data_IF_921303139141
#
_entry.id   IF_921303139141
#
_cell.length_a   1.000
_cell.length_b   1.000
_cell.length_c   1.000
_cell.angle_alpha   90.00
_cell.angle_beta   90.00
_cell.angle_gamma   90.00
#
_symmetry.space_group_name_H-M   'P 1'
#
loop_
_entity.id
_entity.type
_entity.pdbx_description
1 polymer ?
#
# COMPACT_ATOMS: atom_id res chain seq x y z
N UNK A 1 1.34 14.49 2.51
CA UNK A 1 1.34 13.81 1.62
C UNK A 1 2.38 14.42 0.90
N UNK A 2 3.63 13.43 0.58
CA UNK A 2 4.94 13.53 -0.93
C UNK A 2 4.89 13.48 -1.78
N UNK A 3 4.08 12.64 -2.07
CA UNK A 3 3.92 10.88 -3.11
C UNK A 3 2.67 10.16 -3.03
N UNK A 4 1.83 10.64 -4.35
CA UNK A 4 0.78 9.69 -4.72
C UNK A 4 1.10 8.35 -5.72
N UNK A 5 0.74 7.34 -5.38
CA UNK A 5 1.03 6.09 -6.48
C UNK A 5 -0.65 5.72 -7.23
N UNK A 6 -0.91 5.69 -8.26
CA UNK A 6 -2.15 5.79 -8.98
C UNK A 6 -2.24 3.66 -8.53
N UNK A 7 -2.53 3.36 -8.30
CA UNK A 7 -3.25 1.98 -8.27
C UNK A 7 -3.68 1.26 -9.83
N UNK A 8 -3.42 0.56 -10.42
CA UNK A 8 -3.77 -0.16 -11.33
C UNK A 8 -3.71 -1.79 -11.64
N UNK A 9 -4.55 -1.99 -12.55
CA UNK A 9 -4.56 -3.71 -12.93
C UNK A 9 -3.87 -3.87 -14.10
N UNK A 10 -3.96 -2.68 -14.70
CA UNK A 10 -2.95 -1.93 -16.71
C UNK A 10 -1.55 -1.84 -16.02
N UNK A 11 -0.84 -3.66 -16.29
CA UNK A 11 0.14 -3.57 -16.35
C UNK A 11 1.68 -2.60 -17.30
N UNK A 12 0.59 -3.04 -18.39
CA UNK A 12 0.96 -1.62 -19.71
C UNK A 12 0.96 -0.48 -19.30
N UNK A 13 0.19 0.10 -18.37
CA UNK A 13 0.32 1.83 -17.75
C UNK A 13 1.70 1.91 -17.46
N UNK A 14 3.09 0.62 -17.07
CA UNK A 14 3.92 1.06 -16.64
C UNK A 14 4.96 1.79 -17.79
N UNK A 15 4.64 1.41 -19.15
CA UNK A 15 5.19 2.51 -20.13
C UNK A 15 4.71 3.21 -20.70
N UNK A 16 3.18 3.90 -20.06
CA UNK A 16 2.39 5.05 -20.37
C UNK A 16 2.05 5.68 -19.94
N UNK A 17 1.34 5.80 -18.54
CA UNK A 17 1.03 6.71 -17.56
C UNK A 17 1.81 7.79 -17.49
N UNK A 18 3.31 7.72 -17.19
CA UNK A 18 4.23 8.93 -16.72
C UNK A 18 3.79 9.72 -15.47
N UNK A 19 3.26 8.17 -14.57
CA UNK A 19 2.93 9.11 -13.22
C UNK A 19 3.15 7.68 -12.24
N UNK A 20 3.33 7.71 -10.90
CA UNK A 20 3.73 6.68 -10.06
C UNK A 20 2.88 6.18 -9.93
N UNK A 21 3.19 4.41 -10.22
CA UNK A 21 2.05 3.47 -9.78
C UNK A 21 2.35 2.68 -9.14
N UNK A 22 0.96 2.29 -8.66
CA UNK A 22 1.15 0.63 -7.53
C UNK A 22 0.52 -0.52 -7.95
N UNK A 23 1.80 -1.67 -8.06
CA UNK A 23 0.54 -2.79 -8.90
C UNK A 23 1.10 -4.04 -8.10
N UNK A 24 0.18 -4.74 -7.95
CA UNK A 24 0.24 -5.90 -7.43
C UNK A 24 0.95 -6.77 -8.43
N UNK A 25 1.71 -7.80 -7.54
CA UNK A 25 2.50 -9.08 -7.96
C UNK A 25 1.71 -10.01 -8.51
N UNK A 26 0.48 -10.09 -8.00
CA UNK A 26 -0.77 -10.94 -8.66
C UNK A 26 -0.58 -10.70 -9.87
N UNK A 27 -0.88 -9.25 -10.71
CA UNK A 27 -0.85 -9.00 -11.78
C UNK A 27 0.41 -9.02 -12.95
N UNK A 28 1.75 -9.27 -12.24
CA UNK A 28 3.11 -9.35 -12.60
C UNK A 28 3.31 -10.56 -12.75
N UNK A 29 3.13 -11.87 -11.89
CA UNK A 29 3.47 -12.74 -11.65
C UNK A 29 3.09 -13.54 -13.24
N UNK A 30 2.06 -13.54 -13.76
CA UNK A 30 1.89 -14.55 -14.62
C UNK A 30 2.49 -14.29 -15.99
N UNK A 31 3.23 -12.89 -16.18
CA UNK A 31 3.76 -12.29 -17.56
C UNK A 31 4.98 -13.11 -17.76
N UNK A 32 5.25 -13.32 -19.04
CA UNK A 32 6.50 -13.66 -19.40
C UNK A 32 7.39 -12.43 -19.68
N UNK A 33 6.77 -10.98 -20.38
CA UNK A 33 7.44 -10.08 -20.54
C UNK A 33 6.44 -8.67 -19.81
N UNK A 34 7.50 -7.32 -19.91
CA UNK A 34 6.98 -6.31 -18.97
C UNK A 34 7.24 -4.87 -20.07
N UNK A 35 6.24 -4.52 -19.86
CA UNK A 35 7.11 -2.97 -20.23
C UNK A 35 7.50 -2.28 -19.26
N UNK A 36 9.05 -1.58 -19.97
CA UNK A 36 9.81 -0.69 -19.03
C UNK A 36 8.94 0.78 -18.32
N UNK A 37 9.27 0.19 -17.30
CA UNK A 37 8.60 1.96 -16.87
C UNK A 37 8.96 3.44 -17.02
N UNK A 38 8.10 4.17 -17.31
CA UNK A 38 8.43 5.43 -17.66
C UNK A 38 9.35 6.75 -16.10
N UNK A 39 8.41 6.06 -15.21
CA UNK A 39 8.70 7.07 -13.54
C UNK A 39 8.74 6.01 -12.47
N UNK A 40 9.03 6.09 -11.62
CA UNK A 40 8.93 5.04 -10.12
C UNK A 40 7.47 4.66 -10.13
N UNK A 41 7.89 3.55 -9.60
CA UNK A 41 6.58 2.52 -9.23
C UNK A 41 7.02 1.89 -7.98
N UNK A 42 5.63 0.96 -7.60
CA UNK A 42 5.72 0.44 -6.59
C UNK A 42 4.83 -1.03 -6.29
N UNK A 43 5.41 -1.88 -5.02
CA UNK A 43 4.68 -3.13 -5.55
C UNK A 43 3.70 -3.82 -4.56
N UNK A 44 2.78 -3.74 -4.72
CA UNK A 44 1.50 -4.49 -4.05
C UNK A 44 2.09 -6.12 -3.70
N UNK A 45 2.07 -6.68 -1.89
CA UNK A 45 2.58 -8.24 -2.76
C UNK A 45 1.80 -8.82 -2.87
N UNK A 46 0.10 -8.36 -2.71
CA UNK A 46 -0.91 -9.16 -3.15
C UNK A 46 -1.51 -9.96 -2.34
N UNK A 47 -1.15 -9.56 -0.78
CA UNK A 47 -1.54 -10.72 0.33
C UNK A 47 -2.83 -10.58 1.06
N UNK A 48 -3.20 -9.49 0.86
CA UNK A 48 -4.97 -9.53 0.86
C UNK A 48 -5.60 -10.80 0.02
N UNK A 49 -5.19 -10.74 -0.88
CA UNK A 49 -6.01 -11.57 -2.09
C UNK A 49 -5.55 -13.42 -1.76
N UNK A 50 -4.39 -13.81 -0.95
CA UNK A 50 -3.46 -14.73 -0.93
C UNK A 50 -3.80 -15.42 0.17
N UNK A 51 -4.17 -14.59 1.62
CA UNK A 51 -4.75 -14.88 2.66
C UNK A 51 -6.46 -14.65 2.87
N UNK A 52 -6.90 -14.24 1.55
CA UNK A 52 -8.27 -14.26 1.26
C UNK A 52 -8.73 -15.90 0.59
N UNK A 53 -7.84 -16.58 -0.20
CA UNK A 53 -7.90 -17.71 -0.82
C UNK A 53 -7.62 -18.73 0.05
N UNK A 54 -6.45 -18.69 0.96
CA UNK A 54 -6.20 -19.96 1.37
C UNK A 54 -5.96 -20.08 2.93
N UNK A 55 -5.65 -18.52 3.06
CA UNK A 55 -6.12 -18.58 4.66
C UNK A 55 -4.28 -18.58 5.24
N UNK A 56 -3.21 -18.61 4.30
CA UNK A 56 -1.69 -18.67 4.56
C UNK A 56 -1.48 -18.04 3.20
N UNK A 57 0.35 -17.71 3.51
CA UNK A 57 0.57 -17.80 2.14
C UNK A 57 0.99 -18.95 1.29
N UNK A 58 1.07 -18.96 0.43
CA UNK A 58 1.64 -20.16 -0.84
C UNK A 58 2.90 -19.74 -1.35
N UNK A 59 2.77 -18.39 -1.39
CA UNK A 59 4.28 -18.18 -2.47
C UNK A 59 5.69 -17.97 -1.51
N UNK A 60 6.49 -18.44 -1.69
CA UNK A 60 7.34 -18.48 -0.58
C UNK A 60 8.46 -16.71 -0.68
N UNK A 61 8.64 -16.63 0.59
CA UNK A 61 9.70 -15.76 0.07
C UNK A 61 10.41 -15.73 -0.98
N UNK A 62 11.12 -16.79 -1.01
CA UNK A 62 12.42 -17.28 -1.78
C UNK A 62 11.64 -16.87 -3.28
N UNK A 63 10.41 -17.40 -3.59
CA UNK A 63 9.99 -17.24 -5.33
C UNK A 63 9.50 -15.81 -4.92
N UNK A 64 9.04 -14.94 -4.02
CA UNK A 64 8.52 -13.37 -4.06
C UNK A 64 9.71 -12.67 -4.31
N UNK A 65 10.65 -12.47 -3.53
CA UNK A 65 11.89 -12.07 -3.80
C UNK A 65 12.77 -12.30 -5.15
N UNK A 66 12.60 -13.70 -5.65
CA UNK A 66 12.96 -14.02 -6.61
C UNK A 66 12.26 -13.05 -8.08
N UNK A 67 11.36 -13.40 -7.82
CA UNK A 67 9.80 -12.43 -8.49
C UNK A 67 10.24 -10.72 -8.67
N UNK A 68 10.46 -9.98 -7.57
CA UNK A 68 10.74 -8.96 -7.46
C UNK A 68 12.20 -8.51 -7.65
N UNK A 69 13.03 -8.96 -7.73
CA UNK A 69 14.27 -8.84 -8.45
C UNK A 69 14.25 -8.78 -10.02
N UNK A 70 13.66 -9.70 -10.19
CA UNK A 70 13.15 -9.55 -11.70
C UNK A 70 12.23 -8.82 -12.22
N UNK A 71 11.16 -8.33 -11.87
CA UNK A 71 10.55 -6.94 -11.93
C UNK A 71 11.62 -5.58 -12.14
N UNK A 72 12.59 -5.50 -10.64
CA UNK A 72 13.43 -4.38 -10.90
C UNK A 72 14.26 -4.70 -12.31
N UNK A 73 14.90 -5.70 -12.39
CA UNK A 73 15.71 -5.40 -13.31
C UNK A 73 15.31 -5.35 -14.73
N UNK A 74 14.26 -6.04 -15.09
CA UNK A 74 13.22 -6.03 -16.49
C UNK A 74 12.51 -4.89 -16.85
N UNK A 75 11.63 -4.11 -15.83
CA UNK A 75 10.66 -2.88 -15.64
C UNK A 75 11.64 -1.62 -15.30
N UNK A 76 12.71 -1.95 -14.63
CA UNK A 76 13.23 -0.97 -13.95
C UNK A 76 12.68 0.50 -13.20
N UNK A 77 13.03 1.09 -12.55
CA UNK A 77 12.66 1.96 -11.55
C UNK A 77 11.40 1.69 -10.31
N UNK A 78 11.94 0.65 -10.15
CA UNK A 78 10.57 -0.24 -8.75
C UNK A 78 11.64 1.15 -7.56
N UNK A 79 10.64 1.73 -6.70
CA UNK A 79 10.75 2.95 -5.51
C UNK A 79 10.61 1.88 -4.26
N UNK A 80 9.83 1.12 -4.13
CA UNK A 80 9.94 0.18 -2.71
C UNK A 80 8.59 -0.94 -3.40
N UNK A 81 8.78 -2.14 -2.39
CA UNK A 81 8.23 -3.36 -2.74
C UNK A 81 7.17 -3.63 -1.28
N UNK A 82 5.85 -3.76 -0.94
CA UNK A 82 5.51 -4.29 0.16
C UNK A 82 5.98 -5.66 0.70
N UNK A 83 6.46 -6.12 1.76
CA UNK A 83 6.42 -7.33 2.09
C UNK A 83 5.66 -8.54 2.36
N UNK A 84 5.39 -9.61 2.37
CA UNK A 84 4.25 -10.71 2.63
C UNK A 84 3.55 -10.32 4.30
N UNK A 85 2.90 -9.08 4.57
CA UNK A 85 2.65 -8.85 5.40
C UNK A 85 1.45 -9.42 5.61
N UNK A 86 0.60 -9.49 6.85
CA UNK A 86 -0.61 -10.51 7.22
C UNK A 86 -1.94 -9.27 8.33
N UNK A 87 -2.75 -9.00 7.22
CA UNK A 87 -3.83 -8.24 7.40
C UNK A 87 -4.42 -8.97 9.02
N UNK A 88 -5.03 -7.74 9.52
CA UNK A 88 -5.86 -8.12 10.30
C UNK A 88 -7.30 -7.71 11.07
N UNK A 89 -7.60 -7.76 9.18
CA UNK A 89 -9.29 -7.60 9.34
C UNK A 89 -9.88 -8.76 9.97
N UNK A 90 -10.47 -8.68 10.65
CA UNK A 90 -11.67 -9.86 11.01
C UNK A 90 -11.77 -10.62 10.16
N UNK A 91 -12.32 -10.90 9.17
CA UNK A 91 -12.60 -11.29 7.88
C UNK A 91 -10.87 -12.46 7.80
N UNK A 92 -9.74 -11.77 7.47
CA UNK A 92 -8.44 -12.50 7.89
C UNK A 92 -8.02 -12.86 9.16
N UNK A 93 -8.29 -12.34 10.15
CA UNK A 93 -8.08 -13.02 11.09
C UNK A 93 -8.50 -14.65 11.22
N UNK A 94 -10.25 -14.22 10.84
CA UNK A 94 -10.90 -15.74 10.85
C UNK A 94 -10.38 -16.94 9.74
N UNK A 95 -10.27 -16.09 8.72
CA UNK A 95 -9.67 -17.53 7.92
C UNK A 95 -8.20 -17.77 8.38
N UNK A 96 -7.72 -17.14 8.68
CA UNK A 96 -5.83 -17.58 9.07
C UNK A 96 -6.41 -18.20 10.68
N UNK A 97 -7.29 -18.59 11.25
CA UNK A 97 -6.94 -19.20 12.63
C UNK A 97 -6.49 -18.13 13.89
N UNK A 98 -5.59 -17.28 13.34
CA UNK A 98 -4.60 -16.36 14.15
C UNK A 98 -4.63 -14.95 14.90
N UNK A 99 -3.90 -14.54 16.19
CA UNK A 99 -4.19 -13.29 16.91
C UNK A 99 -3.49 -12.31 15.82
N UNK A 100 -4.00 -10.73 16.29
CA UNK A 100 -2.89 -9.74 15.69
C UNK A 100 -1.85 -9.87 15.78
N UNK A 101 -1.69 -10.52 17.26
CA UNK A 101 0.00 -10.40 17.36
C UNK A 101 1.11 -11.35 17.02
N UNK A 102 0.35 -12.77 16.37
CA UNK A 102 0.76 -13.80 15.61
C UNK A 102 0.78 -12.81 13.47
N UNK A 103 0.23 -12.62 13.73
CA UNK A 103 -0.59 -11.47 12.26
C UNK A 103 1.56 -10.49 12.31
N UNK A 104 1.06 -9.78 13.41
CA UNK A 104 2.60 -8.63 13.44
C UNK A 104 4.05 -9.54 13.68
N UNK A 105 3.86 -10.84 14.29
CA UNK A 105 4.87 -11.33 14.58
C UNK A 105 5.73 -12.21 12.82
N UNK A 106 4.41 -12.74 12.03
CA UNK A 106 4.53 -13.38 11.18
C UNK A 106 5.34 -12.29 10.31
N UNK A 107 4.48 -10.57 9.80
CA UNK A 107 4.68 -9.66 9.24
C UNK A 107 6.11 -8.90 9.37
N UNK A 108 6.67 -9.27 10.52
CA UNK A 108 8.07 -8.59 10.94
C UNK A 108 8.92 -9.70 10.56
N UNK A 109 8.76 -10.86 10.86
CA UNK A 109 10.03 -11.99 10.52
C UNK A 109 9.81 -12.51 8.71
N UNK A 110 8.51 -12.36 8.19
CA UNK A 110 8.70 -11.98 6.71
C UNK A 110 9.94 -11.02 5.60
N UNK A 111 9.29 -9.28 6.57
CA UNK A 111 10.49 -8.51 6.41
C UNK A 111 11.97 -8.64 6.75
N UNK A 112 12.16 -9.43 7.58
CA UNK A 112 13.78 -9.16 7.93
C UNK A 112 14.19 -10.88 6.97
N UNK A 113 13.18 -11.70 6.80
CA UNK A 113 13.49 -13.05 5.66
C UNK A 113 13.94 -12.20 4.43
N UNK A 114 13.28 -11.57 4.07
CA UNK A 114 12.84 -10.68 2.41
C UNK A 114 14.32 -9.74 2.36
N UNK A 115 14.66 -9.29 3.53
CA UNK A 115 15.74 -8.33 3.31
C UNK A 115 16.71 -9.42 3.08
N UNK A 116 16.97 -10.68 4.15
CA UNK A 116 18.10 -11.60 3.83
C UNK A 116 18.11 -12.32 2.70
N UNK A 117 16.83 -12.46 1.94
CA UNK A 117 17.17 -12.84 0.17
C UNK A 117 16.92 -12.30 -0.57
N UNK A 118 17.55 -10.93 -0.08
CA UNK A 118 17.73 -9.79 -1.33
C UNK A 118 18.88 -10.12 -2.25
N UNK A 119 18.90 -10.92 -3.55
CA UNK A 119 20.05 -10.47 -4.04
C UNK A 119 20.94 -9.67 -4.55
N UNK A 120 20.01 -8.30 -4.52
CA UNK A 120 21.02 -7.29 -5.15
C UNK A 120 21.89 -6.28 -4.09
N UNK A 121 22.35 -5.57 -3.87
CA UNK A 121 23.18 -5.08 -2.94
C UNK A 121 22.33 -4.26 -2.04
N UNK A 122 23.45 -4.45 -0.85
CA UNK A 122 22.73 -4.15 0.65
C UNK A 122 22.02 -2.49 0.43
N UNK A 123 22.83 -1.50 -0.04
CA UNK A 123 22.22 -0.51 -0.16
C UNK A 123 20.89 0.25 -0.94
N UNK A 124 20.87 -1.43 -1.68
CA UNK A 124 19.47 -0.44 -2.96
C UNK A 124 18.38 -1.84 -2.51
N UNK A 125 18.20 -2.22 -0.83
CA UNK A 125 16.68 -3.41 -0.89
C UNK A 125 15.47 -2.79 -1.13
N UNK A 126 14.75 -2.92 -1.44
CA UNK A 126 12.92 -2.28 -1.98
C UNK A 126 12.53 -2.43 -0.56
N UNK A 127 12.67 -3.38 0.00
CA UNK A 127 11.33 -3.62 1.44
C UNK A 127 11.37 -2.66 1.97
N UNK A 128 9.34 -2.56 2.10
CA UNK A 128 9.13 -1.51 3.17
C UNK A 128 8.51 -2.10 4.47
N UNK A 129 9.02 -1.98 5.94
CA UNK A 129 8.18 -2.77 6.67
C UNK A 129 6.82 -2.24 7.07
N UNK A 130 6.04 -3.21 7.15
CA UNK A 130 4.34 -2.47 7.57
C UNK A 130 4.23 -2.61 8.82
N UNK A 131 3.09 -1.56 9.40
CA UNK A 131 2.28 -1.59 10.50
C UNK A 131 1.59 -2.44 10.62
N UNK A 132 0.79 -3.56 11.05
CA UNK A 132 -0.55 -4.28 11.43
C UNK A 132 -0.70 -4.00 12.44
N UNK A 133 -2.43 -3.81 12.47
CA UNK A 133 -2.96 -3.20 13.69
C UNK A 133 -4.24 -2.87 13.63
N UNK A 134 -4.93 -3.45 14.63
CA UNK A 134 -6.85 -3.61 14.74
C UNK A 134 -7.17 -1.73 15.74
N UNK A 135 -6.71 -1.81 16.47
CA UNK A 135 -6.51 -0.68 17.50
C UNK A 135 -5.43 0.19 17.55
N UNK A 136 -5.64 1.49 18.12
CA UNK A 136 -4.20 2.46 18.02
C UNK A 136 -3.08 1.42 19.07
N UNK A 137 -3.77 0.62 20.22
CA UNK A 137 -2.80 0.38 21.03
C UNK A 137 -1.90 -0.98 20.34
N UNK A 138 -2.66 -1.50 19.25
CA UNK A 138 -1.67 -2.38 18.28
C UNK A 138 -0.99 -2.20 17.23
N UNK A 139 -1.02 -0.86 16.64
CA UNK A 139 0.26 0.05 16.52
C UNK A 139 1.15 0.53 17.14
N UNK A 140 0.75 0.81 18.36
CA UNK A 140 2.00 1.01 19.76
C UNK A 140 3.07 -0.41 19.53
N UNK A 141 2.19 -1.70 19.70
CA UNK A 141 3.05 -2.99 19.83
C UNK A 141 3.36 -3.03 18.76
N UNK A 142 3.16 -3.32 17.92
CA UNK A 142 3.69 -3.24 16.28
C UNK A 142 5.16 -2.45 16.22
N UNK A 143 5.16 -0.80 16.62
CA UNK A 143 6.64 -0.49 16.73
C UNK A 143 7.08 -0.90 17.32
N UNK A 144 7.34 -1.42 18.62
CA UNK A 144 7.88 -1.59 19.64
C UNK A 144 8.53 -3.26 19.17
N UNK A 145 7.48 -3.71 18.88
CA UNK A 145 7.98 -4.99 18.34
C UNK A 145 9.10 -5.23 17.02
N UNK A 146 8.89 -4.12 16.18
CA UNK A 146 10.49 -3.89 15.24
C UNK A 146 11.45 -3.55 15.71
N UNK A 147 11.06 -2.38 16.72
CA UNK A 147 12.04 -2.06 17.67
C UNK A 147 13.37 -2.99 18.41
N UNK A 148 12.09 -4.27 19.35
CA UNK A 148 13.14 -5.17 19.72
C UNK A 148 13.51 -5.89 18.61
N UNK A 149 13.20 -6.41 17.88
CA UNK A 149 13.88 -6.77 16.43
C UNK A 149 14.88 -6.07 15.70
N UNK A 150 15.01 -5.32 16.42
CA UNK A 150 16.61 -4.23 15.55
C UNK A 150 15.87 -3.47 14.29
N UNK A 151 14.74 -3.26 14.19
CA UNK A 151 14.70 -2.68 12.79
C UNK A 151 13.95 -0.62 13.39
N UNK A 152 14.74 0.35 13.05
CA UNK A 152 14.67 1.48 13.34
C UNK A 152 14.01 1.83 12.37
N UNK A 153 12.16 2.01 12.53
CA UNK A 153 11.27 2.25 11.30
C UNK A 153 11.58 3.66 11.12
N UNK A 154 12.30 4.76 12.15
CA UNK A 154 12.44 5.97 11.78
C UNK A 154 13.82 6.45 10.77
N UNK A 155 14.50 5.53 10.43
CA UNK A 155 15.36 5.05 9.44
C UNK A 155 15.17 4.60 8.18
N UNK A 156 13.97 3.98 7.79
CA UNK A 156 13.28 3.32 6.63
C UNK A 156 12.55 4.22 5.95
N UNK A 157 13.11 4.06 4.82
CA UNK A 157 12.52 5.16 3.70
C UNK A 157 11.08 5.65 4.21
N UNK A 158 10.08 4.60 3.96
CA UNK A 158 8.65 4.75 3.96
C UNK A 158 8.10 3.61 4.96
N UNK A 159 7.45 3.43 5.86
CA UNK A 159 6.66 2.44 6.61
C UNK A 159 4.94 2.47 6.47
N UNK A 160 4.40 1.19 5.95
CA UNK A 160 3.00 0.83 5.49
C UNK A 160 2.36 0.86 6.43
N UNK A 161 1.44 0.98 6.56
CA UNK A 161 0.15 1.33 7.59
C UNK A 161 -1.14 0.04 7.08
N UNK A 162 -0.78 -1.26 7.38
CA UNK A 162 -1.56 -2.29 7.31
C UNK A 162 -2.90 -1.67 7.58
N UNK A 163 -3.93 -2.95 7.19
CA UNK A 163 -5.18 -3.02 7.89
C UNK A 163 -6.37 -1.54 7.81
N UNK A 164 -5.87 -0.44 7.36
CA UNK A 164 -6.45 1.09 7.11
C UNK A 164 -7.30 0.56 6.02
N UNK A 165 -7.65 0.20 5.12
CA UNK A 165 -7.93 0.47 3.55
C UNK A 165 -9.42 -0.15 3.58
N UNK A 166 -9.92 -0.21 4.64
CA UNK A 166 -11.09 -0.67 4.60
C UNK A 166 -12.25 0.22 5.96
N UNK A 167 -11.27 0.80 6.40
CA UNK A 167 -12.03 1.82 7.68
C UNK A 167 -11.38 3.34 7.22
N UNK A 168 -10.87 3.77 6.44
CA UNK A 168 -10.23 4.95 5.93
C UNK A 168 -11.54 6.35 5.49
N UNK A 169 -12.65 5.99 5.86
CA UNK A 169 -13.89 7.37 5.90
C UNK A 169 -14.07 7.69 7.46
N UNK A 170 -13.39 6.80 8.32
CA UNK A 170 -13.53 7.02 10.00
C UNK A 170 -12.67 8.17 10.52
N UNK A 171 -12.98 8.47 11.54
CA UNK A 171 -11.90 9.57 12.72
C UNK A 171 -11.33 8.36 12.81
N UNK A 172 -11.05 7.23 12.87
CA UNK A 172 -10.25 6.11 13.77
C UNK A 172 -9.32 6.44 13.13
N UNK A 173 -8.84 6.51 11.48
CA UNK A 173 -7.59 6.02 10.92
C UNK A 173 -6.97 7.17 11.57
N UNK A 174 -7.33 8.50 11.35
CA UNK A 174 -7.34 9.68 12.14
C UNK A 174 -6.31 9.58 13.44
N UNK A 175 -7.15 8.59 14.33
CA UNK A 175 -6.72 8.36 15.85
C UNK A 175 -5.43 7.26 15.50
N UNK A 176 -5.32 6.88 14.38
CA UNK A 176 -3.86 5.30 14.56
C UNK A 176 -3.11 6.11 13.77
N UNK A 177 -3.27 6.92 13.60
CA UNK A 177 -2.03 7.65 12.48
C UNK A 177 -1.60 8.57 13.38
N UNK A 178 -2.39 9.16 14.44
CA UNK A 178 -1.92 10.11 15.19
C UNK A 178 -1.49 9.80 16.98
N UNK A 179 -1.84 8.36 16.48
CA UNK A 179 -1.18 7.61 18.05
C UNK A 179 0.02 7.04 17.14
N UNK A 180 0.42 6.32 15.99
CA UNK A 180 1.94 6.29 15.78
C UNK A 180 3.24 7.35 15.41
N UNK A 181 2.17 8.85 14.99
CA UNK A 181 3.19 9.65 15.01
C UNK A 181 3.51 10.47 16.55
N UNK A 182 2.54 10.13 17.61
CA UNK A 182 2.97 10.82 19.03
C UNK A 182 3.90 9.33 19.36
N UNK A 183 3.86 7.96 19.09
CA UNK A 183 5.19 7.09 19.06
C UNK A 183 6.45 7.13 19.22
N UNK A 184 6.12 7.45 17.74
CA UNK A 184 7.69 8.12 16.69
C UNK A 184 7.14 8.58 15.66
N UNK A 185 7.58 10.57 15.80
CA UNK A 185 7.16 11.17 14.82
C UNK A 185 7.78 11.23 13.53
N UNK A 186 9.16 10.69 13.50
CA UNK A 186 9.82 10.56 12.15
C UNK A 186 9.57 9.51 11.43
N UNK A 187 8.60 8.70 11.64
CA UNK A 187 8.38 7.36 10.69
C UNK A 187 7.59 7.97 9.86
N UNK A 188 8.13 7.45 8.70
CA UNK A 188 7.40 8.17 7.10
C UNK A 188 6.41 7.31 6.59
N UNK A 189 5.09 7.50 6.89
CA UNK A 189 3.65 6.84 6.98
C UNK A 189 3.53 6.70 5.44
N UNK A 190 3.57 5.58 5.15
CA UNK A 190 2.31 5.21 3.63
C UNK A 190 0.95 4.57 3.94
N UNK A 191 -0.11 4.95 3.47
CA UNK A 191 -1.34 4.85 3.61
C UNK A 191 -1.52 4.43 2.41
N UNK A 192 -2.40 2.41 2.49
CA UNK A 192 -2.92 1.94 1.75
C UNK A 192 -4.10 2.11 1.27
N UNK A 193 -4.22 2.22 0.09
CA UNK A 193 -5.36 2.25 -0.54
C UNK A 193 -6.40 3.36 -0.45
N UNK A 194 -5.60 4.54 -0.35
CA UNK A 194 -6.42 6.03 0.79
C UNK A 194 -7.91 6.13 -0.17
N UNK A 195 -9.02 6.61 0.21
CA UNK A 195 -9.73 7.50 -0.56
C UNK A 195 -9.68 8.74 -0.43
N UNK A 196 -10.25 9.48 -1.00
CA UNK A 196 -10.41 10.80 -1.08
C UNK A 196 -10.57 11.86 -0.01
N UNK A 197 -12.36 10.87 0.52
CA UNK A 197 -12.48 11.33 1.91
C UNK A 197 -11.28 11.32 3.56
N UNK A 198 -10.95 9.89 2.84
CA UNK A 198 -8.98 9.97 4.38
C UNK A 198 -8.44 11.04 3.91
N UNK A 199 -8.41 11.17 2.53
CA UNK A 199 -7.03 12.37 2.42
C UNK A 199 -7.33 13.84 2.92
N UNK A 200 -8.23 14.38 2.76
CA UNK A 200 -9.19 15.33 3.55
C UNK A 200 -8.98 15.32 4.91
N UNK A 201 -9.41 14.32 5.50
CA UNK A 201 -8.94 14.13 6.92
C UNK A 201 -7.25 13.97 7.50
N UNK A 202 -6.89 13.11 7.49
CA UNK A 202 -5.46 12.69 7.34
C UNK A 202 -4.57 13.08 6.94
N UNK A 203 -4.23 12.99 5.41
CA UNK A 203 -3.21 13.41 4.13
C UNK A 203 -2.36 14.41 4.71
N UNK A 204 -2.59 15.49 5.79
CA UNK A 204 -1.33 15.94 6.34
C UNK A 204 -0.56 14.85 7.35
N UNK A 205 -0.76 13.99 7.61
CA UNK A 205 0.02 12.92 8.94
C UNK A 205 0.83 12.09 7.69
N UNK A 206 0.64 12.13 6.57
CA UNK A 206 1.21 10.82 5.73
C UNK A 206 2.48 11.45 4.63
N UNK A 207 3.50 10.44 4.74
CA UNK A 207 4.52 10.66 3.70
C UNK A 207 3.72 10.47 2.19
N UNK A 208 3.13 9.38 2.16
CA UNK A 208 2.77 8.76 0.85
C UNK A 208 1.28 7.62 1.03
N UNK A 209 0.63 7.95 -0.22
CA UNK A 209 -0.98 6.94 0.08
C UNK A 209 -0.46 6.67 -1.68
N UNK A 210 -1.43 5.36 -1.63
CA UNK A 210 -1.56 4.91 -2.70
C UNK A 210 -3.41 4.71 -2.88
N UNK A 211 -4.00 4.64 -3.90
CA UNK A 211 -5.13 3.73 -4.64
C UNK A 211 -5.60 3.47 -5.42
N UNK A 212 -6.68 2.00 -5.20
CA UNK A 212 -7.55 2.17 -6.55
C UNK A 212 -9.09 2.09 -7.00
N UNK A 213 -9.48 3.07 -6.36
CA UNK A 213 -10.18 3.26 -6.14
C UNK A 213 -11.26 4.02 -7.26
N UNK A 214 -10.53 4.74 -8.13
CA UNK A 214 -11.02 5.11 -9.14
C UNK A 214 -11.61 4.08 -9.92
N UNK A 215 -10.74 2.91 -10.22
CA UNK A 215 -11.16 1.65 -10.98
C UNK A 215 -13.11 1.10 -10.62
N UNK A 216 -13.23 1.27 -9.22
CA UNK A 216 -14.36 0.67 -8.67
C UNK A 216 -15.19 1.71 -9.02
N UNK A 217 -15.02 3.05 -8.65
CA UNK A 217 -16.07 4.33 -9.19
C UNK A 217 -16.29 4.17 -10.70
N UNK A 218 -15.24 4.29 -11.21
CA UNK A 218 -15.43 4.36 -12.52
C UNK A 218 -16.45 2.80 -13.82
N UNK A 219 -16.01 1.95 -12.42
CA UNK A 219 -17.68 0.57 -12.96
C UNK A 219 -18.44 0.95 -12.54
N UNK A 220 -18.88 1.74 -12.03
CA UNK A 220 -20.48 2.48 -11.47
C UNK A 220 -20.67 3.55 -11.84
N UNK A 221 -19.79 4.44 -12.83
CA UNK A 221 -20.32 5.67 -13.46
C UNK A 221 -20.45 5.34 -14.76
N UNK A 222 -21.10 6.58 -15.61
CA UNK A 222 -21.19 6.38 -16.79
C UNK A 222 -19.56 6.64 -17.64
N UNK A 223 -19.78 5.75 -18.69
CA UNK A 223 -18.20 6.17 -19.80
C UNK A 223 -18.04 7.77 -19.67
N UNK A 224 -16.69 7.75 -19.76
CA UNK A 224 -16.16 9.28 -20.34
C UNK A 224 -17.16 10.17 -21.90
N UNK A 225 -17.61 10.84 -21.69
CA UNK A 225 -17.91 11.42 -23.40
C UNK A 225 -16.88 11.21 -24.12
N UNK A 226 -17.37 10.47 -25.32
CA UNK A 226 -16.31 9.50 -26.65
C UNK A 226 -16.03 8.64 -26.60
N UNK A 227 -15.87 7.97 -25.22
CA UNK A 227 -15.53 6.25 -24.95
C UNK A 227 -16.68 5.44 -24.90
N UNK A 228 -16.20 4.43 -26.44
CA UNK A 228 -16.76 3.21 -26.47
C UNK A 228 -17.21 2.28 -25.81
N UNK A 229 -16.35 1.79 -24.61
CA UNK A 229 -16.66 0.66 -23.47
C UNK A 229 -17.38 1.07 -22.25
N UNK A 230 -18.16 -0.05 -22.43
CA UNK A 230 -19.60 0.17 -21.27
C UNK A 230 -18.83 0.52 -20.18
N UNK A 231 -17.52 0.59 -18.93
CA UNK A 231 -17.05 1.34 -18.44
C UNK A 231 -15.91 1.90 -18.32
N UNK A 232 -15.00 2.70 -17.23
CA UNK A 232 -14.08 3.30 -17.21
C UNK A 232 -12.99 2.72 -16.66
N UNK A 233 -13.33 1.85 -15.84
CA UNK A 233 -12.54 1.21 -14.73
C UNK A 233 -11.22 0.47 -15.03
N UNK A 234 -10.57 0.50 -16.39
CA UNK A 234 -9.52 0.53 -17.07
C UNK A 234 -9.18 1.30 -17.77
N UNK A 235 -9.72 2.48 -17.47
CA UNK A 235 -9.51 3.62 -19.02
C UNK A 235 -8.33 4.49 -18.33
N UNK A 236 -7.37 4.51 -18.91
CA UNK A 236 -6.32 5.82 -18.53
C UNK A 236 -6.06 6.85 -18.39
N UNK A 237 -7.26 7.81 -19.24
CA UNK A 237 -8.11 9.10 -19.55
C UNK A 237 -8.22 9.17 -17.83
N UNK A 238 -9.07 8.21 -17.77
CA UNK A 238 -9.98 8.29 -16.50
C UNK A 238 -9.57 8.29 -14.99
N UNK A 239 -8.71 7.20 -15.32
CA UNK A 239 -7.41 7.18 -13.83
C UNK A 239 -6.64 8.05 -14.14
N UNK A 240 -5.78 8.98 -14.89
CA UNK A 240 -5.48 9.87 -14.77
C UNK A 240 -6.35 11.49 -14.57
N UNK A 241 -7.10 11.50 -14.91
CA UNK A 241 -8.07 12.72 -14.44
C UNK A 241 -8.78 12.55 -13.15
N UNK A 242 -8.79 11.48 -12.72
CA UNK A 242 -9.26 11.11 -10.99
C UNK A 242 -8.08 11.31 -10.10
N UNK A 243 -6.75 10.78 -10.67
CA UNK A 243 -5.74 10.96 -10.07
C UNK A 243 -5.15 12.68 -9.50
N UNK A 244 -5.85 13.36 -10.48
CA UNK A 244 -5.09 14.74 -10.23
C UNK A 244 -6.64 15.15 -9.43
N UNK A 245 -7.84 15.45 -9.41
CA UNK A 245 -8.73 15.68 -8.33
C UNK A 245 -8.01 15.11 -7.15
N UNK A 246 -7.18 13.74 -7.38
CA UNK A 246 -6.84 13.08 -5.80
C UNK A 246 -5.74 14.34 -5.02
N UNK A 247 -5.03 14.82 -6.21
CA UNK A 247 -3.93 15.70 -6.22
C UNK A 247 -4.45 17.36 -5.91
N UNK A 248 -5.33 17.37 -5.75
CA UNK A 248 -5.99 18.67 -5.96
C UNK A 248 -6.53 18.14 -4.24
N UNK A 249 -6.41 17.53 -3.52
CA UNK A 249 -7.18 17.68 -2.12
C UNK A 249 -6.29 18.37 -1.24
N UNK A 250 -7.01 19.62 -0.69
CA UNK A 250 -6.21 20.01 0.79
C UNK A 250 -6.53 19.34 2.01
N UNK A 251 -5.73 18.94 2.89
CA UNK A 251 -6.28 18.48 4.41
C UNK A 251 -6.66 19.71 4.67
N UNK A 252 -7.82 18.77 5.43
CA UNK A 252 -8.25 20.16 6.27
C UNK A 252 -7.56 20.51 8.12
N UNK A 253 -6.51 20.83 7.93
CA UNK A 253 -5.64 21.24 8.80
C UNK A 253 -6.26 21.46 10.23
N UNK A 254 -7.61 21.51 10.24
CA UNK A 254 -8.40 22.01 11.77
C UNK A 254 -9.66 20.94 11.25
N UNK A 255 -10.12 20.55 12.81
CA UNK A 255 -11.69 20.02 12.74
C UNK A 255 -12.22 21.20 13.12
N UNK A 256 -13.21 21.91 12.27
CA UNK A 256 -13.75 22.97 12.48
C UNK A 256 -14.74 22.03 13.44
N UNK A 257 -15.14 23.11 14.82
CA UNK A 257 -15.72 22.53 15.61
C UNK A 257 -17.46 22.69 15.25
N UNK A 258 -17.75 22.84 13.93
CA UNK A 258 -18.83 23.14 13.56
C UNK A 258 -19.31 22.12 12.56
N UNK A 259 -18.84 20.82 12.06
CA UNK A 259 -19.78 20.02 11.15
C UNK A 259 -19.86 18.72 11.64
N UNK A 260 -20.43 19.16 12.56
CA UNK A 260 -21.45 18.08 13.14
C UNK A 260 -23.16 18.90 13.13
N UNK A 261 -24.11 18.48 11.94
CA UNK A 261 -25.63 18.78 11.94
C UNK A 261 -26.15 18.32 10.59
#
# INVERSE_FOLDING_TARGET
>A
MKRFYLGTSEVRWLGQANVPLFISHRRLAPRKSFPRALTGWALDSGGFTELSMFGEWRTSARDYTAAVWRYDQEIGNLEWASPQDSMVEPEQLARTGLSVREHQRRTIANFQELQDLWPGPAYDVPWVPVLQGWTPDDYRRCIDMYYDAGVDLSQCFLVGVGSICRRQGTAEIDVILSTIQRHDPEIPLHAYGCKVTGLKRYGHRITSADSLAWSYQARRSAPLPGHRHAACNNCLTYALAWRERVLAVRPSGQMSLFDAA
#
